data_IF_899486025164
#
_entry.id   IF_899486025164
#
_cell.length_a   1.000
_cell.length_b   1.000
_cell.length_c   1.000
_cell.angle_alpha   90.00
_cell.angle_beta   90.00
_cell.angle_gamma   90.00
#
_symmetry.space_group_name_H-M   'P 1'
#
loop_
_entity.id
_entity.type
_entity.pdbx_description
1 polymer ?
#
# COMPACT_ATOMS: atom_id res chain seq x y z
N UNK A 1 -11.81 15.15 12.67
CA UNK A 1 -11.48 16.42 12.73
C UNK A 1 -10.73 16.77 12.06
N UNK A 2 -11.03 17.62 11.19
CA UNK A 2 -10.52 18.30 10.15
C UNK A 2 -10.15 19.82 10.46
N UNK A 3 -8.82 20.43 11.25
CA UNK A 3 -8.63 21.28 10.90
C UNK A 3 -8.10 22.56 10.09
N UNK A 4 -8.57 23.28 9.59
CA UNK A 4 -8.26 24.30 8.74
C UNK A 4 -7.23 24.56 7.54
N UNK A 5 -8.55 24.66 6.51
CA UNK A 5 -8.22 24.62 5.07
C UNK A 5 -7.65 26.25 5.43
N UNK A 6 -6.20 26.21 5.30
CA UNK A 6 -5.93 27.56 4.47
C UNK A 6 -5.96 28.27 3.44
N UNK A 7 -6.75 28.50 2.56
CA UNK A 7 -7.08 28.98 1.60
C UNK A 7 -5.93 29.74 1.01
N UNK A 8 -4.93 29.10 0.83
CA UNK A 8 -3.98 29.30 -0.07
C UNK A 8 -4.58 28.88 -1.58
N UNK A 9 -4.40 29.02 -2.73
CA UNK A 9 -5.05 28.22 -4.11
C UNK A 9 -3.60 27.60 -4.39
N UNK A 10 -3.64 26.64 -4.03
CA UNK A 10 -2.85 25.24 -5.01
C UNK A 10 -2.69 25.53 -5.69
N UNK A 11 -1.22 25.42 -6.67
CA UNK A 11 -0.62 25.85 -7.51
C UNK A 11 -1.09 24.64 -8.31
N UNK A 12 -1.88 24.65 -9.49
CA UNK A 12 -2.37 23.31 -9.97
C UNK A 12 -1.59 22.82 -11.31
N UNK A 13 -1.07 22.31 -11.80
CA UNK A 13 -0.04 21.71 -12.90
C UNK A 13 -0.44 20.93 -14.19
N UNK A 14 -0.33 21.32 -15.36
CA UNK A 14 -0.73 20.29 -16.42
C UNK A 14 0.85 19.51 -16.92
N UNK A 15 0.64 18.45 -17.22
CA UNK A 15 0.98 17.78 -18.02
C UNK A 15 1.39 17.81 -19.57
N UNK A 16 1.96 18.52 -20.33
CA UNK A 16 2.08 18.44 -22.02
C UNK A 16 3.84 18.02 -22.03
N UNK A 17 3.62 16.78 -22.50
CA UNK A 17 4.40 16.22 -22.38
C UNK A 17 5.59 15.94 -21.06
N UNK A 18 6.60 16.25 -21.73
CA UNK A 18 7.69 16.42 -20.70
C UNK A 18 7.50 18.18 -19.75
N UNK A 19 6.70 18.82 -20.54
CA UNK A 19 7.07 20.26 -19.60
C UNK A 19 5.82 19.70 -18.77
N UNK A 20 5.98 20.65 -17.09
CA UNK A 20 5.19 20.87 -16.23
C UNK A 20 5.00 22.58 -16.39
N UNK A 21 3.02 22.76 -16.75
CA UNK A 21 2.93 24.09 -16.87
C UNK A 21 1.92 24.55 -16.01
N UNK A 22 2.46 25.79 -15.39
CA UNK A 22 1.17 25.86 -14.36
C UNK A 22 0.22 26.86 -14.99
N UNK A 23 -1.13 26.30 -14.19
CA UNK A 23 -2.38 26.52 -15.07
C UNK A 23 -3.18 27.12 -13.80
N UNK A 24 -3.98 28.38 -14.30
CA UNK A 24 -4.58 29.41 -13.18
C UNK A 24 -6.23 28.69 -13.10
N UNK A 25 -6.42 28.17 -14.10
CA UNK A 25 -7.96 27.26 -14.19
C UNK A 25 -7.65 25.41 -14.51
N UNK A 26 -8.85 24.66 -14.14
CA UNK A 26 -8.99 23.42 -14.24
C UNK A 26 -10.20 23.28 -14.80
N UNK A 27 -10.74 22.55 -15.52
CA UNK A 27 -12.24 21.81 -15.73
C UNK A 27 -12.16 20.72 -15.39
N UNK A 28 -13.85 20.94 -15.19
CA UNK A 28 -14.53 19.36 -14.84
C UNK A 28 -13.65 17.94 -16.03
N UNK A 29 -13.25 17.32 -15.68
CA UNK A 29 -12.42 16.23 -16.60
C UNK A 29 -10.71 16.24 -16.80
N UNK A 30 -10.65 17.14 -16.14
CA UNK A 30 -9.38 17.73 -16.27
C UNK A 30 -8.43 16.72 -15.69
N UNK A 31 -6.98 16.01 -15.72
CA UNK A 31 -5.95 15.67 -15.48
C UNK A 31 -5.29 16.90 -14.90
N UNK A 32 -4.66 16.85 -13.37
CA UNK A 32 -4.20 17.77 -13.12
C UNK A 32 -3.20 17.70 -12.17
N UNK A 33 -1.96 18.13 -12.01
CA UNK A 33 -1.31 18.02 -11.06
C UNK A 33 -1.10 18.86 -10.16
N UNK A 34 -0.60 18.20 -8.32
CA UNK A 34 -0.92 19.33 -7.10
C UNK A 34 0.33 18.83 -6.62
N UNK A 35 1.36 19.95 -6.26
CA UNK A 35 2.28 19.73 -5.42
C UNK A 35 1.62 18.55 -4.38
N UNK A 36 2.46 17.92 -3.96
CA UNK A 36 2.29 16.96 -2.73
C UNK A 36 3.32 17.31 -1.19
N UNK A 37 3.04 17.51 -0.56
CA UNK A 37 4.15 17.59 0.60
C UNK A 37 4.11 17.05 1.29
N UNK A 38 3.72 15.77 1.54
CA UNK A 38 3.35 14.05 2.26
C UNK A 38 1.93 14.16 2.90
N UNK A 39 1.09 15.23 2.22
CA UNK A 39 -0.23 15.21 2.94
C UNK A 39 -0.95 14.34 2.18
N UNK A 40 -1.34 14.25 0.78
CA UNK A 40 -2.02 13.75 0.10
C UNK A 40 -1.58 11.88 0.09
N UNK A 41 -2.36 11.31 -0.21
CA UNK A 41 -2.09 10.11 -0.03
C UNK A 41 -3.25 9.71 -1.53
N UNK A 42 -3.17 8.46 -2.50
CA UNK A 42 -3.90 7.78 -3.43
C UNK A 42 -5.34 7.12 -2.44
N UNK A 43 -6.78 7.87 -3.55
CA UNK A 43 -7.67 7.55 -3.31
C UNK A 43 -8.68 9.29 -2.25
N UNK A 44 -7.09 9.86 -2.22
CA UNK A 44 -8.09 10.97 -1.17
C UNK A 44 -8.83 12.09 -2.18
N UNK A 45 -9.69 12.70 -1.50
CA UNK A 45 -10.60 13.06 -2.19
C UNK A 45 -10.61 14.37 -1.70
N UNK A 46 -10.25 15.84 -2.81
CA UNK A 46 -9.95 17.02 -2.47
C UNK A 46 -11.45 18.08 -2.77
N UNK A 47 -11.91 18.43 -1.69
CA UNK A 47 -13.67 19.12 -1.94
C UNK A 47 -13.23 20.64 -1.43
N UNK A 48 -13.69 21.25 -2.18
CA UNK A 48 -14.11 22.86 -1.49
C UNK A 48 -15.25 22.77 -0.80
N UNK A 49 -15.75 23.17 0.63
CA UNK A 49 -16.48 23.11 1.27
C UNK A 49 -17.61 21.88 1.65
N UNK A 50 -17.96 20.81 0.83
CA UNK A 50 -18.33 19.76 1.28
C UNK A 50 -17.56 18.38 1.53
N UNK A 51 -17.65 17.91 2.69
CA UNK A 51 -16.99 16.25 3.13
C UNK A 51 -17.61 15.46 1.99
N UNK A 52 -17.67 15.77 0.62
CA UNK A 52 -16.94 14.10 -0.21
C UNK A 52 -15.81 13.35 0.08
N UNK A 53 -16.34 12.24 -0.24
CA UNK A 53 -15.46 11.12 -0.22
C UNK A 53 -15.41 10.23 -1.45
N UNK A 54 -15.25 10.30 -3.05
CA UNK A 54 -15.02 9.27 -3.77
C UNK A 54 -14.36 8.07 -3.19
N UNK A 55 -15.05 6.74 -3.38
CA UNK A 55 -14.85 5.51 -3.16
C UNK A 55 -15.19 4.61 -4.40
N UNK A 56 -14.08 3.44 -4.45
CA UNK A 56 -14.25 2.37 -5.36
C UNK A 56 -13.04 2.53 -6.44
N UNK A 57 -11.85 2.89 -5.51
CA UNK A 57 -10.46 3.02 -6.16
C UNK A 57 -10.07 1.50 -5.87
N UNK A 58 -9.99 0.05 -6.59
CA UNK A 58 -9.63 -0.90 -6.05
C UNK A 58 -7.96 -1.07 -5.63
N UNK A 59 -7.86 -1.48 -4.77
CA UNK A 59 -6.67 -1.88 -4.34
C UNK A 59 -6.17 -3.94 -4.06
N UNK A 60 -5.60 -3.89 -5.30
CA UNK A 60 -5.55 -5.69 -5.95
C UNK A 60 -4.61 -6.21 -5.21
N UNK A 61 -4.83 -7.48 -4.50
CA UNK A 61 -3.72 -7.99 -3.68
C UNK A 61 -2.47 -8.19 -4.89
N UNK A 62 -1.10 -8.54 -4.73
CA UNK A 62 0.04 -8.38 -5.42
C UNK A 62 -0.25 -10.01 -6.36
N UNK A 63 0.41 -10.03 -7.22
CA UNK A 63 0.16 -11.56 -7.92
C UNK A 63 1.76 -11.45 -8.04
N UNK A 64 2.97 -10.81 -7.49
CA UNK A 64 4.76 -11.24 -7.16
C UNK A 64 4.73 -10.64 -6.25
N UNK A 65 5.83 -11.41 -5.64
CA UNK A 65 6.38 -11.13 -4.24
C UNK A 65 7.88 -11.24 -4.24
N UNK A 66 8.35 -9.94 -3.73
CA UNK A 66 10.21 -10.25 -3.83
C UNK A 66 10.46 -9.98 -2.49
N UNK A 67 11.71 -10.22 -1.42
CA UNK A 67 12.19 -10.00 -0.39
C UNK A 67 13.08 -8.92 -1.23
N UNK A 68 12.78 -8.01 0.45
CA UNK A 68 14.36 -6.94 -0.33
C UNK A 68 14.67 -6.62 1.12
N UNK A 69 16.16 -6.62 0.54
CA UNK A 69 17.18 -6.61 1.83
C UNK A 69 18.06 -5.17 1.46
N UNK A 70 18.58 -4.26 2.64
CA UNK A 70 19.69 -3.37 2.07
C UNK A 70 21.17 -4.23 1.81
N UNK A 71 22.05 -3.66 1.23
CA UNK A 71 23.11 -4.56 0.77
C UNK A 71 24.50 -3.67 1.83
N UNK A 72 23.66 -2.39 2.55
CA UNK A 72 24.61 -1.79 3.30
C UNK A 72 23.96 -1.81 5.15
N UNK A 73 24.25 -2.50 5.78
CA UNK A 73 23.14 -2.61 7.17
C UNK A 73 23.16 -0.78 7.57
N UNK A 74 23.75 -0.02 7.73
CA UNK A 74 23.77 1.46 7.88
C UNK A 74 23.02 2.08 7.20
N UNK A 75 22.50 1.75 5.77
CA UNK A 75 21.11 2.19 5.12
C UNK A 75 20.37 1.89 5.22
N UNK A 76 19.74 0.84 6.44
CA UNK A 76 18.60 0.66 6.76
C UNK A 76 17.31 1.10 6.93
N UNK A 77 17.53 2.43 7.52
CA UNK A 77 17.05 4.00 7.82
C UNK A 77 15.84 4.14 6.85
N UNK A 78 16.89 4.42 5.50
CA UNK A 78 16.91 4.96 4.21
C UNK A 78 16.00 4.04 3.50
N UNK A 79 16.13 3.05 3.32
CA UNK A 79 15.92 1.55 2.89
C UNK A 79 14.31 1.97 3.02
N UNK A 80 13.92 2.17 4.71
CA UNK A 80 12.42 1.54 5.15
C UNK A 80 11.84 3.05 4.67
N UNK A 81 12.41 4.23 4.73
CA UNK A 81 11.76 5.63 4.42
C UNK A 81 11.40 5.53 2.67
N UNK A 82 12.53 5.09 1.57
CA UNK A 82 11.86 4.82 1.16
C UNK A 82 10.68 3.96 -0.05
N UNK A 83 11.04 2.85 0.83
CA UNK A 83 9.92 2.14 0.72
C UNK A 83 8.81 2.85 1.05
N UNK A 84 8.54 3.35 2.07
CA UNK A 84 7.61 3.43 2.88
C UNK A 84 6.93 4.99 1.69
N UNK A 85 7.68 5.82 1.78
CA UNK A 85 6.70 6.65 0.20
C UNK A 85 6.95 6.21 -1.03
N UNK A 86 7.46 4.78 -1.67
CA UNK A 86 7.20 4.59 -2.53
C UNK A 86 5.70 3.62 -2.75
N UNK A 87 5.55 3.05 -1.18
CA UNK A 87 4.67 2.42 -1.25
C UNK A 87 3.12 3.70 -1.08
N UNK A 88 3.39 4.53 -0.57
CA UNK A 88 2.52 5.66 -0.21
C UNK A 88 1.65 6.13 -1.92
N UNK A 89 2.83 6.74 -2.49
CA UNK A 89 3.11 6.73 -3.98
C UNK A 89 1.84 5.45 -4.69
N UNK A 90 2.40 4.19 -4.48
CA UNK A 90 1.67 3.33 -5.15
C UNK A 90 2.39 2.48 -5.90
N UNK A 91 3.59 3.44 -6.12
CA UNK A 91 4.73 2.01 -7.23
C UNK A 91 4.74 0.60 -6.80
N UNK A 92 4.66 0.31 -5.39
CA UNK A 92 4.95 -0.97 -5.36
C UNK A 92 3.90 -1.29 -3.44
N UNK A 93 3.62 -2.26 -3.75
CA UNK A 93 3.18 -2.51 -2.00
C UNK A 93 4.15 -3.19 -1.28
N UNK A 94 3.85 -3.08 0.53
CA UNK A 94 5.34 -3.04 0.99
C UNK A 94 4.39 -4.21 2.25
N UNK A 95 4.82 -5.28 2.34
CA UNK A 95 4.16 -5.64 3.48
C UNK A 95 5.53 -5.79 4.55
N UNK A 96 5.19 -5.98 6.19
CA UNK A 96 5.89 -6.05 7.19
C UNK A 96 5.54 -7.51 7.61
N UNK A 97 6.11 -8.54 7.44
CA UNK A 97 6.14 -9.95 8.21
C UNK A 97 5.67 -9.54 9.54
N UNK A 98 5.19 -10.00 10.36
CA UNK A 98 4.77 -10.41 11.77
C UNK A 98 5.39 -11.33 12.32
N UNK A 99 6.51 -12.65 11.72
CA UNK A 99 7.36 -12.96 11.87
C UNK A 99 8.52 -12.80 11.02
N UNK A 100 9.50 -12.24 12.20
CA UNK A 100 10.68 -11.83 11.05
C UNK A 100 10.98 -10.50 10.95
N UNK A 101 12.54 -9.74 9.94
CA UNK A 101 12.31 -8.50 9.87
C UNK A 101 12.73 -8.27 8.05
N UNK A 102 12.79 -9.23 7.27
CA UNK A 102 12.83 -8.71 5.78
C UNK A 102 11.37 -8.40 5.40
N UNK A 103 11.73 -7.37 4.81
CA UNK A 103 10.71 -6.51 4.20
C UNK A 103 10.52 -7.51 2.63
N UNK A 104 8.97 -7.38 2.79
CA UNK A 104 8.09 -8.11 1.74
C UNK A 104 7.75 -7.01 0.45
N UNK A 105 8.02 -7.01 -0.87
CA UNK A 105 7.55 -6.45 -1.73
C UNK A 105 6.51 -6.92 -2.78
N UNK A 106 5.42 -6.68 -2.71
CA UNK A 106 4.46 -7.25 -3.79
C UNK A 106 3.91 -6.46 -4.84
N UNK A 107 3.89 -6.69 -6.40
CA UNK A 107 3.53 -6.16 -7.65
C UNK A 107 2.92 -6.87 -8.05
N UNK A 108 2.43 -6.26 -9.21
CA UNK A 108 1.82 -6.93 -10.39
C UNK A 108 2.24 -7.36 -11.34
N UNK A 109 3.21 -6.56 -11.71
CA UNK A 109 4.71 -7.12 -12.82
C UNK A 109 5.91 -6.89 -12.25
N UNK A 110 6.65 -7.84 -12.94
CA UNK A 110 8.11 -7.26 -12.77
C UNK A 110 8.47 -5.83 -12.94
N UNK A 111 8.30 -5.63 -13.65
CA UNK A 111 9.13 -3.79 -13.93
C UNK A 111 8.71 -3.23 -12.79
N UNK A 112 7.71 -3.02 -11.87
CA UNK A 112 7.84 -2.34 -11.28
C UNK A 112 9.07 -2.60 -10.03
N UNK A 113 9.52 -3.69 -9.80
CA UNK A 113 10.66 -4.16 -8.88
C UNK A 113 11.59 -3.20 -9.37
N UNK A 114 12.35 -3.65 -10.55
CA UNK A 114 13.28 -2.86 -11.63
C UNK A 114 13.18 -1.07 -11.09
N UNK A 115 11.76 -0.81 -11.72
CA UNK A 115 11.79 0.59 -10.94
C UNK A 115 11.87 0.69 -9.64
N UNK A 116 11.33 0.33 -8.41
CA UNK A 116 11.68 0.86 -7.30
C UNK A 116 12.98 0.40 -6.92
N UNK A 117 14.15 -0.70 -7.60
CA UNK A 117 15.56 -0.23 -7.62
C UNK A 117 16.23 0.52 -7.77
N UNK A 118 15.74 1.17 -8.60
CA UNK A 118 16.11 1.95 -9.30
C UNK A 118 15.92 3.66 -8.76
N UNK A 119 14.98 3.46 -7.84
CA UNK A 119 14.43 4.64 -7.22
C UNK A 119 14.95 4.92 -5.88
N UNK A 120 15.36 3.18 -5.43
CA UNK A 120 16.08 3.34 -4.49
C UNK A 120 17.72 3.69 -4.21
N UNK A 121 18.06 3.53 -5.21
CA UNK A 121 19.64 3.82 -5.59
C UNK A 121 19.63 5.38 -5.63
N UNK A 122 18.59 5.81 -6.98
CA UNK A 122 18.89 7.31 -7.41
C UNK A 122 18.59 7.99 -6.11
N UNK A 123 16.97 8.54 -5.77
CA UNK A 123 16.19 9.47 -5.36
C UNK A 123 16.99 8.80 -3.34
N UNK A 124 17.53 7.96 -3.06
CA UNK A 124 17.55 7.34 -1.95
C UNK A 124 18.82 6.73 -1.45
N UNK A 125 19.30 7.04 -2.42
CA UNK A 125 21.00 6.39 -2.27
C UNK A 125 21.27 5.04 -1.45
N UNK A 126 20.35 4.43 -1.83
CA UNK A 126 20.13 3.12 -1.27
C UNK A 126 20.12 1.85 -2.35
N UNK A 127 21.29 1.15 -2.38
CA UNK A 127 21.36 0.28 -3.25
C UNK A 127 20.19 -1.48 -2.41
N UNK A 128 19.52 -1.63 -2.94
CA UNK A 128 18.82 -2.51 -2.35
C UNK A 128 18.74 -3.98 -3.12
N UNK A 129 18.82 -5.25 -2.58
CA UNK A 129 18.99 -6.08 -2.95
C UNK A 129 17.48 -7.03 -3.05
N UNK A 130 16.86 -7.13 -4.37
CA UNK A 130 15.43 -7.48 -4.49
C UNK A 130 15.89 -9.00 -4.71
N UNK A 131 15.25 -10.19 -4.09
CA UNK A 131 15.50 -11.41 -4.35
C UNK A 131 13.79 -12.10 -4.25
N UNK A 132 13.34 -13.48 -4.87
CA UNK A 132 12.14 -14.48 -5.54
C UNK A 132 12.33 -14.25 -3.56
N UNK A 133 10.50 -14.18 -3.57
CA UNK A 133 10.01 -14.81 -2.28
C UNK A 133 9.46 -16.21 -2.68
N UNK A 134 9.11 -16.69 -1.49
CA UNK A 134 8.17 -17.96 -1.74
C UNK A 134 7.06 -18.19 -1.64
N UNK A 135 6.55 -16.44 -1.30
CA UNK A 135 5.29 -16.75 -1.34
C UNK A 135 4.17 -16.12 -2.84
N UNK A 136 3.32 -16.42 -3.23
CA UNK A 136 2.63 -16.24 -4.23
C UNK A 136 1.34 -15.67 -4.11
N UNK A 137 0.51 -15.27 -3.08
CA UNK A 137 -0.45 -15.44 -2.91
C UNK A 137 -1.11 -14.41 -1.23
N UNK A 138 -1.42 -13.04 -1.67
CA UNK A 138 -1.97 -12.47 -0.48
C UNK A 138 -3.58 -12.47 -0.21
N UNK A 139 -3.76 -12.17 0.74
CA UNK A 139 -5.20 -12.06 1.19
C UNK A 139 -5.08 -11.37 2.55
N UNK A 140 -6.16 -9.71 2.18
CA UNK A 140 -5.91 -9.20 3.61
C UNK A 140 -7.58 -9.65 4.26
N UNK A 141 -7.22 -10.04 6.03
CA UNK A 141 -7.98 -10.83 6.58
C UNK A 141 -8.84 -9.95 7.56
N UNK A 142 -9.80 -10.40 7.94
CA UNK A 142 -10.77 -9.67 8.72
C UNK A 142 -11.70 -10.67 9.52
N UNK A 143 -11.88 -10.03 10.91
CA UNK A 143 -13.10 -10.66 11.02
C UNK A 143 -14.06 -10.04 12.27
N UNK A 144 -15.46 -10.11 12.61
CA UNK A 144 -15.75 -9.35 13.45
C UNK A 144 -15.81 -9.72 14.83
N UNK A 145 -15.22 -10.92 15.03
CA UNK A 145 -14.40 -10.92 16.32
C UNK A 145 -12.96 -10.85 16.40
N UNK A 146 -12.71 -9.94 17.28
CA UNK A 146 -11.36 -9.46 17.27
C UNK A 146 -10.17 -10.42 18.06
N UNK A 147 -11.03 -11.28 18.77
CA UNK A 147 -10.36 -12.22 19.77
C UNK A 147 -10.15 -13.28 18.24
N UNK A 148 -10.78 -13.69 17.80
CA UNK A 148 -10.85 -14.81 16.87
C UNK A 148 -9.39 -14.41 15.77
N UNK A 149 -9.42 -12.97 15.51
CA UNK A 149 -8.68 -12.57 14.37
C UNK A 149 -7.22 -12.49 15.11
N UNK A 150 -7.00 -12.17 16.19
CA UNK A 150 -5.76 -12.37 17.29
C UNK A 150 -5.49 -14.16 17.11
N UNK A 151 -5.96 -14.75 17.62
CA UNK A 151 -6.06 -16.21 17.41
C UNK A 151 -5.48 -16.35 16.24
N UNK A 152 -5.94 -16.41 14.98
CA UNK A 152 -5.91 -16.81 13.40
C UNK A 152 -4.29 -16.19 13.43
N UNK A 153 -3.77 -15.04 13.65
CA UNK A 153 -3.17 -14.04 13.58
C UNK A 153 -1.48 -15.12 14.22
N UNK A 154 -2.14 -15.08 15.76
CA UNK A 154 -1.00 -15.83 16.10
C UNK A 154 -0.41 -16.99 16.10
N UNK A 155 -1.70 -17.98 15.42
CA UNK A 155 -1.30 -19.30 15.05
C UNK A 155 -0.63 -19.39 13.25
N UNK A 156 -0.75 -18.26 12.90
CA UNK A 156 -0.27 -18.41 11.35
C UNK A 156 0.92 -17.43 11.70
N UNK A 157 1.67 -17.09 12.53
CA UNK A 157 2.11 -15.97 12.09
C UNK A 157 3.45 -15.70 11.43
N UNK A 158 3.65 -17.44 11.09
CA UNK A 158 5.19 -17.22 10.05
C UNK A 158 4.33 -16.66 8.81
N UNK A 159 3.58 -16.42 8.08
CA UNK A 159 2.43 -16.23 6.85
C UNK A 159 2.04 -15.05 7.13
N UNK A 160 1.81 -14.35 8.34
CA UNK A 160 0.80 -13.10 8.33
C UNK A 160 2.20 -11.50 8.52
N UNK A 161 1.62 -10.75 7.74
CA UNK A 161 2.28 -9.36 7.41
C UNK A 161 1.32 -8.17 7.63
N UNK A 162 1.86 -7.68 7.73
CA UNK A 162 1.09 -6.15 8.15
C UNK A 162 1.15 -5.52 6.64
N UNK A 163 0.32 -4.14 5.58
CA UNK A 163 0.77 -4.28 4.77
C UNK A 163 0.94 -2.37 5.08
N UNK A 164 1.24 -1.35 4.50
CA UNK A 164 1.39 0.37 3.98
C UNK A 164 0.64 1.13 5.07
N UNK A 165 -0.60 0.42 5.84
CA UNK A 165 -1.72 0.85 6.61
C UNK A 165 -2.01 -0.29 7.75
N UNK A 166 -1.19 -0.70 8.18
CA UNK A 166 -1.07 -1.91 9.32
C UNK A 166 -2.43 -2.91 8.99
N UNK A 167 -2.91 -2.87 7.22
CA UNK A 167 -4.40 -4.09 7.58
C UNK A 167 -3.42 -5.65 7.78
N UNK A 168 -3.64 -6.74 8.40
CA UNK A 168 -3.47 -8.14 8.25
C UNK A 168 -3.68 -8.44 7.44
N UNK A 169 -2.75 -8.97 6.43
CA UNK A 169 -2.61 -10.02 5.20
C UNK A 169 -2.10 -11.12 5.63
N UNK A 170 -3.10 -12.52 5.32
CA UNK A 170 -2.02 -13.68 4.56
C UNK A 170 -1.35 -14.19 3.86
N UNK A 171 -0.08 -14.59 3.90
CA UNK A 171 0.52 -14.59 2.63
C UNK A 171 0.75 -15.97 2.38
N UNK A 172 0.60 -16.70 1.52
CA UNK A 172 0.59 -18.58 1.11
C UNK A 172 1.88 -18.83 -0.27
N UNK A 173 2.61 -19.74 0.25
CA UNK A 173 3.29 -19.99 -1.43
C UNK A 173 2.23 -20.43 -2.60
N UNK A 174 0.99 -21.14 -2.14
CA UNK A 174 0.12 -21.18 -3.31
C UNK A 174 -1.52 -21.44 -2.94
N UNK A 175 -2.42 -21.86 -4.22
CA UNK A 175 -3.59 -21.52 -3.86
C UNK A 175 -4.48 -22.47 -2.76
N UNK A 176 -4.00 -23.86 -3.59
CA UNK A 176 -4.77 -24.87 -2.47
C UNK A 176 -4.24 -24.48 -1.16
N UNK A 177 -2.84 -23.99 -0.44
CA UNK A 177 -2.84 -23.78 0.75
C UNK A 177 -3.55 -22.30 1.47
N UNK A 178 -4.08 -21.73 0.70
CA UNK A 178 -4.86 -20.63 0.87
C UNK A 178 -6.34 -21.20 1.19
N UNK A 179 -6.98 -22.16 0.55
CA UNK A 179 -7.90 -22.90 0.54
C UNK A 179 -8.31 -23.89 1.81
N UNK A 180 -6.65 -24.42 1.99
CA UNK A 180 -6.75 -25.11 3.33
C UNK A 180 -7.18 -24.08 4.60
N UNK A 181 -6.62 -23.05 4.47
CA UNK A 181 -6.56 -21.90 6.04
C UNK A 181 -7.80 -21.55 5.81
N UNK A 182 -8.51 -21.22 4.74
CA UNK A 182 -10.02 -20.82 4.86
C UNK A 182 -10.81 -21.63 5.35
N UNK A 183 -11.08 -22.95 5.33
CA UNK A 183 -11.71 -24.34 5.62
C UNK A 183 -11.44 -24.67 7.00
N UNK A 184 -10.35 -24.04 7.63
CA UNK A 184 -9.88 -24.55 8.74
C UNK A 184 -10.63 -23.00 9.55
N UNK A 185 -10.61 -22.06 9.61
CA UNK A 185 -10.66 -20.95 10.21
C UNK A 185 -12.39 -19.92 9.14
N UNK A 186 -13.32 -20.47 9.61
CA UNK A 186 -14.78 -19.91 8.47
C UNK A 186 -15.23 -18.63 9.62
N UNK A 187 -14.62 -18.46 10.19
CA UNK A 187 -14.89 -17.08 10.65
C UNK A 187 -14.00 -15.56 9.97
N UNK A 188 -12.86 -16.22 9.47
CA UNK A 188 -12.03 -14.85 9.18
C UNK A 188 -12.06 -14.74 7.28
N UNK A 189 -12.71 -13.75 7.18
CA UNK A 189 -12.98 -13.37 5.60
C UNK A 189 -11.41 -12.90 5.24
N UNK A 190 -11.53 -13.92 3.84
CA UNK A 190 -10.48 -13.36 2.61
C UNK A 190 -10.56 -12.75 1.70
N UNK A 191 -9.84 -11.43 1.69
CA UNK A 191 -10.21 -10.31 0.58
C UNK A 191 -8.77 -10.16 -0.44
N UNK A 192 -9.02 -10.16 -1.41
CA UNK A 192 -8.18 -10.21 -2.59
C UNK A 192 -8.01 -8.80 -2.99
N UNK A 193 -9.19 -8.37 -2.78
CA UNK A 193 -9.33 -6.55 -2.70
C UNK A 193 -9.91 -6.01 -1.79
N UNK A 194 -9.10 -4.89 -1.59
CA UNK A 194 -9.30 -3.76 -0.58
C UNK A 194 -9.82 -2.38 -1.09
N UNK A 195 -10.68 -1.11 -0.46
CA UNK A 195 -10.18 0.32 -0.96
C UNK A 195 -8.95 0.80 -0.62
N UNK A 196 -8.93 1.34 -1.84
CA UNK A 196 -7.44 2.57 -1.26
C UNK A 196 -7.86 3.56 0.09
N UNK A 197 -8.66 3.90 0.06
CA UNK A 197 -9.18 4.75 1.72
C UNK A 197 -9.24 3.33 2.53
N UNK A 198 -8.13 3.21 3.10
CA UNK A 198 -8.30 1.96 4.12
C UNK A 198 -8.83 1.88 5.58
N UNK A 199 -9.31 3.24 5.61
CA UNK A 199 -10.75 3.62 6.43
C UNK A 199 -11.55 2.70 6.35
N UNK A 200 -12.45 2.56 5.14
CA UNK A 200 -13.81 2.67 5.06
C UNK A 200 -14.26 0.77 5.11
N UNK A 201 -12.81 0.12 5.03
CA UNK A 201 -12.26 -1.44 5.84
C UNK A 201 -13.20 -1.51 7.31
N UNK A 202 -12.37 -0.56 7.63
CA UNK A 202 -12.55 -0.88 9.21
C UNK A 202 -14.16 -0.24 9.61
N UNK A 203 -14.75 0.97 8.85
CA UNK A 203 -15.78 1.24 9.45
C UNK A 203 -17.00 0.76 9.12
N UNK A 204 -16.58 -0.15 8.11
CA UNK A 204 -18.05 -1.55 7.87
C UNK A 204 -18.17 -2.51 8.81
N UNK A 205 -17.26 -2.67 9.75
CA UNK A 205 -17.29 -3.05 10.63
C UNK A 205 -17.78 -3.17 12.22
N UNK A 206 -18.32 -1.41 11.98
CA UNK A 206 -18.34 -0.36 13.24
C UNK A 206 -19.92 -0.37 13.16
N UNK A 207 -20.48 -0.90 12.14
CA UNK A 207 -22.28 -0.52 11.23
C UNK A 207 -22.93 -1.86 11.57
#
# INVERSE_FOLDING_TARGET
>A
MVTGVQTCALPILSFLSQRRELLDEAFAGDIIGIPNHGVLQLGDTITEGEALQFTGLPFFAPEMFRSVEVADPLRTKQLKAGLTQLGEEGAIQVFRPVAGSVLLLGAVGQLQFEVVAHRLEHEYGVKARIQPSRFQVARWVTCDDEKELKRFIDANDHRMALDAVDAPTVLVEYAPELRAIEANWPKIKFHALREHAGLVFQKRLEG
#
